data_IF_641824704600
#
_entry.id   IF_641824704600
#
_cell.length_a   1.000
_cell.length_b   1.000
_cell.length_c   1.000
_cell.angle_alpha   90.00
_cell.angle_beta   90.00
_cell.angle_gamma   90.00
#
_symmetry.space_group_name_H-M   'P 1'
#
loop_
_entity.id
_entity.type
_entity.pdbx_description
1 polymer ?
#
# COMPACT_ATOMS: atom_id res chain seq x y z
N UNK A 1 -3.18 17.85 1.85
CA UNK A 1 -3.24 16.53 2.81
C UNK A 1 -4.58 16.21 2.28
N UNK A 2 -4.48 15.28 1.46
CA UNK A 2 -6.00 14.83 1.18
C UNK A 2 -6.67 14.30 2.41
N UNK A 3 -7.79 13.57 2.09
CA UNK A 3 -8.81 13.20 2.73
C UNK A 3 -8.33 11.48 2.78
N UNK A 4 -8.00 11.34 1.52
CA UNK A 4 -7.21 9.13 1.07
C UNK A 4 -6.21 9.27 2.02
N UNK A 5 -5.07 10.42 2.39
CA UNK A 5 -3.81 10.31 3.46
C UNK A 5 -4.80 10.44 4.54
N UNK A 6 -6.00 11.24 5.56
CA UNK A 6 -6.54 11.09 6.76
C UNK A 6 -6.88 9.46 6.77
N UNK A 7 -7.34 9.10 5.60
CA UNK A 7 -7.86 7.76 5.89
C UNK A 7 -6.84 6.89 6.10
N UNK A 8 -5.91 7.31 5.20
CA UNK A 8 -4.36 5.92 5.57
C UNK A 8 -3.77 6.15 6.71
N UNK A 9 -4.03 7.07 7.12
CA UNK A 9 -3.06 7.23 8.51
C UNK A 9 -4.22 6.49 9.88
N UNK A 10 -5.09 6.18 9.62
CA UNK A 10 -5.96 5.33 10.58
C UNK A 10 -5.82 3.75 9.87
N UNK A 11 -5.77 3.36 8.84
CA UNK A 11 -5.52 1.97 8.51
C UNK A 11 -4.15 1.36 8.74
N UNK A 12 -2.88 2.59 8.27
CA UNK A 12 -1.80 1.95 8.66
C UNK A 12 -1.78 1.38 10.74
N UNK A 13 -2.18 1.95 10.86
CA UNK A 13 -1.95 1.75 12.41
C UNK A 13 -2.36 0.17 12.73
N UNK A 14 -2.80 -0.20 12.18
CA UNK A 14 -3.47 -1.96 12.25
C UNK A 14 -1.94 -2.55 12.16
N UNK A 15 -1.13 -2.25 11.22
CA UNK A 15 0.40 -2.81 10.92
C UNK A 15 1.38 -2.35 12.22
N UNK A 16 0.85 -1.30 12.59
CA UNK A 16 1.90 -0.84 14.04
C UNK A 16 1.26 -1.65 15.42
N UNK A 17 0.03 -1.46 15.23
CA UNK A 17 -0.55 -2.24 16.15
C UNK A 17 0.24 -3.84 16.39
N UNK A 18 0.18 -4.54 15.32
CA UNK A 18 0.45 -5.92 15.41
C UNK A 18 1.67 -6.08 15.01
N UNK A 19 2.72 -4.59 14.70
CA UNK A 19 3.96 -4.86 15.17
C UNK A 19 4.32 -4.82 16.66
N UNK A 20 3.53 -4.11 17.68
CA UNK A 20 3.85 -3.61 18.97
C UNK A 20 3.25 -5.20 19.57
N UNK A 21 2.27 -5.77 19.01
CA UNK A 21 1.64 -6.89 19.89
C UNK A 21 2.81 -8.05 19.86
N UNK A 22 3.18 -7.66 18.56
CA UNK A 22 4.33 -8.70 18.40
C UNK A 22 5.97 -8.78 19.52
N UNK A 23 6.12 -7.52 19.63
CA UNK A 23 6.83 -7.02 20.47
C UNK A 23 6.70 -7.23 22.30
N UNK A 24 5.30 -7.09 22.40
CA UNK A 24 4.97 -7.20 23.59
C UNK A 24 4.66 -8.84 24.09
N UNK A 25 4.56 -9.52 23.12
CA UNK A 25 4.85 -11.10 23.39
C UNK A 25 5.91 -11.50 23.00
N UNK A 26 6.99 -11.24 22.32
CA UNK A 26 8.25 -11.39 22.02
C UNK A 26 9.16 -11.92 23.09
N UNK A 27 8.79 -13.20 23.86
CA UNK A 27 9.63 -13.68 25.23
C UNK A 27 10.86 -14.43 24.21
N UNK A 28 11.83 -14.93 25.15
CA UNK A 28 12.89 -16.18 24.90
C UNK A 28 12.87 -17.31 25.38
N UNK A 29 12.01 -18.11 24.90
CA UNK A 29 11.68 -18.39 23.00
C UNK A 29 10.50 -17.49 22.41
N UNK A 30 10.02 -17.27 21.42
CA UNK A 30 8.97 -16.62 20.93
C UNK A 30 8.20 -17.40 21.05
N UNK A 31 7.01 -17.19 20.69
CA UNK A 31 6.16 -17.70 21.09
C UNK A 31 5.50 -18.27 18.85
N UNK A 32 5.34 -19.75 19.54
CA UNK A 32 5.05 -20.37 17.71
C UNK A 32 4.25 -19.66 16.62
N UNK A 33 2.71 -18.81 17.33
CA UNK A 33 1.83 -17.96 17.09
C UNK A 33 2.40 -16.69 16.39
N UNK A 34 4.09 -15.97 17.29
CA UNK A 34 4.19 -14.65 17.44
C UNK A 34 4.80 -14.26 15.49
N UNK A 35 4.76 -15.42 14.72
CA UNK A 35 4.82 -15.37 13.43
C UNK A 35 4.00 -14.64 12.43
N UNK A 36 2.70 -14.92 12.88
CA UNK A 36 1.48 -14.74 11.93
C UNK A 36 1.33 -13.12 12.44
N UNK A 37 1.49 -12.62 13.57
CA UNK A 37 1.24 -10.99 13.54
C UNK A 37 2.56 -10.63 12.67
N UNK A 38 3.55 -10.92 12.51
CA UNK A 38 4.59 -10.50 11.22
C UNK A 38 3.74 -10.15 10.26
N UNK A 39 3.02 -11.34 9.66
CA UNK A 39 2.70 -11.84 8.17
C UNK A 39 1.50 -10.99 7.94
N UNK A 40 0.74 -10.92 9.01
CA UNK A 40 -0.22 -10.03 9.03
C UNK A 40 -0.46 -8.77 8.85
N UNK A 41 0.88 -8.24 9.76
CA UNK A 41 1.18 -6.92 9.50
C UNK A 41 1.44 -6.13 8.14
N UNK A 42 2.80 -7.39 7.68
CA UNK A 42 2.91 -7.15 6.37
C UNK A 42 1.55 -6.91 5.02
N UNK A 43 0.50 -7.54 5.74
CA UNK A 43 -0.77 -7.40 4.65
C UNK A 43 -1.63 -5.91 4.88
N UNK A 44 -1.69 -5.96 6.57
CA UNK A 44 -2.22 -4.74 6.37
C UNK A 44 -1.53 -3.45 5.86
N UNK A 45 -0.23 -3.45 6.06
CA UNK A 45 0.55 -2.39 5.45
C UNK A 45 0.21 -2.25 3.82
N UNK A 46 0.19 -2.92 3.12
CA UNK A 46 -0.59 -3.25 1.98
C UNK A 46 -1.64 -3.15 1.21
N UNK A 47 -2.38 -3.10 2.02
CA UNK A 47 -3.95 -3.13 1.95
C UNK A 47 -3.80 -1.58 2.40
N UNK A 48 -3.06 -0.93 3.26
CA UNK A 48 -3.70 0.33 3.54
C UNK A 48 -2.89 1.40 2.56
N UNK A 49 -2.31 1.13 1.82
CA UNK A 49 -1.23 1.26 0.42
C UNK A 49 -2.50 1.66 -0.82
N UNK A 50 -3.24 -0.04 -0.57
CA UNK A 50 -4.08 -0.27 -1.61
C UNK A 50 -5.25 0.87 -1.55
N UNK A 51 -5.42 0.71 -0.41
CA UNK A 51 -6.94 1.23 -0.11
C UNK A 51 -6.94 3.59 0.05
N UNK A 52 -5.15 3.40 0.27
CA UNK A 52 -5.09 4.93 -0.25
C UNK A 52 -4.81 5.39 -1.69
N UNK A 53 -4.66 4.66 -2.32
CA UNK A 53 -4.80 4.90 -4.18
C UNK A 53 -5.75 4.57 -4.61
N UNK A 54 -6.72 4.27 -4.40
CA UNK A 54 -8.02 3.68 -4.29
C UNK A 54 -9.01 5.29 -4.26
N UNK A 55 -9.09 5.25 -3.00
CA UNK A 55 -9.69 6.92 -2.50
C UNK A 55 -8.98 7.95 -3.09
N UNK A 56 -7.54 7.70 -3.52
CA UNK A 56 -6.83 9.34 -3.81
C UNK A 56 -7.52 9.87 -5.04
N UNK A 57 -7.82 8.64 -6.20
CA UNK A 57 -8.13 8.75 -7.57
C UNK A 57 -9.56 9.05 -7.57
N UNK A 58 -10.42 8.57 -6.72
CA UNK A 58 -11.82 8.39 -6.22
C UNK A 58 -11.95 10.33 -5.64
N UNK A 59 -11.01 10.53 -4.83
CA UNK A 59 -10.81 12.06 -4.40
C UNK A 59 -11.10 12.57 -5.74
N UNK A 60 -9.35 12.73 -6.35
CA UNK A 60 -9.23 13.65 -7.20
C UNK A 60 -10.68 13.92 -8.36
N UNK A 61 -10.73 12.37 -9.42
CA UNK A 61 -11.58 12.22 -10.14
C UNK A 61 -12.73 13.11 -9.73
N UNK A 62 -13.92 12.90 -8.45
CA UNK A 62 -15.11 13.74 -8.20
C UNK A 62 -14.57 15.18 -8.16
N UNK A 63 -13.40 15.29 -7.70
CA UNK A 63 -13.12 17.34 -8.07
C UNK A 63 -13.37 17.62 -9.32
N UNK A 64 -12.32 16.89 -10.51
CA UNK A 64 -12.57 17.21 -11.56
C UNK A 64 -13.66 16.98 -12.38
N UNK A 65 -14.32 15.98 -12.21
CA UNK A 65 -15.69 15.73 -12.94
C UNK A 65 -16.71 16.93 -11.87
N UNK A 66 -16.84 17.45 -11.05
CA UNK A 66 -17.76 18.12 -10.70
C UNK A 66 -18.55 19.39 -11.42
N UNK A 67 -17.98 19.68 -12.69
CA UNK A 67 -18.08 20.58 -13.48
C UNK A 67 -18.96 19.99 -14.09
N UNK A 68 -19.10 18.68 -14.57
CA UNK A 68 -19.85 17.63 -15.57
C UNK A 68 -20.52 16.51 -14.80
N UNK A 69 -20.97 17.06 -13.70
CA UNK A 69 -21.60 16.38 -12.72
C UNK A 69 -23.43 15.59 -13.14
N UNK A 70 -23.71 14.73 -12.79
CA UNK A 70 -25.26 14.77 -13.81
C UNK A 70 -24.92 14.70 -15.30
N UNK A 71 -24.16 14.95 -16.00
CA UNK A 71 -23.84 14.55 -17.27
C UNK A 71 -23.66 13.00 -17.62
N UNK A 72 -24.27 12.37 -18.80
CA UNK A 72 -23.75 11.21 -18.97
C UNK A 72 -22.39 10.52 -19.62
N UNK A 73 -21.33 11.76 -19.96
CA UNK A 73 -20.16 11.28 -19.75
C UNK A 73 -19.10 11.50 -18.39
N UNK A 74 -20.01 12.29 -17.64
CA UNK A 74 -19.40 12.31 -16.18
C UNK A 74 -19.75 11.34 -15.51
N UNK A 75 -21.14 11.08 -15.79
CA UNK A 75 -21.54 9.41 -15.10
C UNK A 75 -20.47 8.28 -15.71
N UNK A 76 -20.43 7.82 -16.76
CA UNK A 76 -19.86 7.01 -17.62
C UNK A 76 -18.34 7.12 -17.03
N UNK A 77 -17.74 8.02 -17.04
CA UNK A 77 -16.15 7.91 -16.34
C UNK A 77 -16.24 7.33 -15.21
N UNK A 78 -17.17 8.02 -13.97
CA UNK A 78 -16.64 7.45 -12.83
C UNK A 78 -17.59 6.11 -12.76
N UNK A 79 -18.27 5.91 -13.85
CA UNK A 79 -18.79 4.23 -13.70
C UNK A 79 -17.23 3.42 -14.39
N UNK A 80 -16.61 3.72 -14.96
CA UNK A 80 -15.79 3.40 -15.38
C UNK A 80 -14.62 2.92 -14.43
N UNK A 81 -13.95 4.00 -13.86
CA UNK A 81 -13.20 3.72 -12.79
C UNK A 81 -13.55 3.04 -11.63
N UNK A 82 -14.65 3.39 -11.09
CA UNK A 82 -15.18 1.99 -10.22
C UNK A 82 -15.26 0.68 -10.40
N UNK A 83 -15.14 0.29 -11.83
CA UNK A 83 -14.97 -1.23 -12.11
C UNK A 83 -13.58 -1.33 -12.51
N UNK A 84 -13.06 -0.22 -13.10
CA UNK A 84 -11.32 -0.30 -13.07
C UNK A 84 -10.78 -0.88 -11.29
N UNK A 85 -11.09 0.05 -10.40
CA UNK A 85 -10.74 0.16 -8.61
C UNK A 85 -11.08 -1.37 -8.65
N UNK A 86 -12.19 -2.11 -8.66
CA UNK A 86 -12.67 -3.30 -7.90
C UNK A 86 -11.56 -4.31 -8.90
N UNK A 87 -11.18 -4.12 -9.63
CA UNK A 87 -10.13 -4.84 -10.10
C UNK A 87 -8.67 -4.85 -10.08
N UNK A 88 -8.43 -3.47 -9.55
CA UNK A 88 -6.75 -3.18 -9.58
C UNK A 88 -6.01 -3.54 -8.77
N UNK A 89 -5.99 -4.46 -7.40
CA UNK A 89 -6.14 -5.54 -6.87
C UNK A 89 -4.34 -5.45 -6.79
N UNK A 90 -3.40 -5.27 -5.77
CA UNK A 90 -2.16 -5.07 -5.76
C UNK A 90 -1.48 -4.27 -6.42
N UNK A 91 -1.37 -2.90 -5.55
CA UNK A 91 -1.03 -1.22 -6.46
C UNK A 91 0.32 -1.39 -6.68
N UNK A 92 1.03 -2.01 -7.51
CA UNK A 92 2.68 -1.91 -7.85
C UNK A 92 2.80 -0.90 -8.55
N UNK A 93 4.36 -0.19 -8.59
CA UNK A 93 4.20 0.75 -9.56
C UNK A 93 3.73 1.00 -10.86
N UNK A 94 4.02 -0.26 -11.44
CA UNK A 94 3.19 -0.05 -13.10
C UNK A 94 2.06 0.08 -12.54
N UNK A 95 0.86 -0.43 -12.40
CA UNK A 95 -0.04 -0.38 -12.14
C UNK A 95 -0.70 1.05 -12.07
N UNK A 96 0.21 1.51 -10.38
CA UNK A 96 -0.59 2.76 -10.09
C UNK A 96 0.28 4.06 -10.75
N UNK A 97 1.04 3.94 -11.36
CA UNK A 97 1.56 4.82 -12.75
C UNK A 97 0.11 4.64 -13.77
N UNK A 98 0.14 3.72 -14.31
CA UNK A 98 -0.84 3.47 -15.27
C UNK A 98 -2.47 3.74 -15.05
N UNK A 99 -3.05 3.74 -13.87
CA UNK A 99 -4.38 4.41 -13.66
C UNK A 99 -4.06 5.74 -13.37
N UNK A 100 -3.26 6.42 -12.65
CA UNK A 100 -2.90 7.17 -12.22
C UNK A 100 -2.88 8.79 -13.97
N UNK A 101 -2.55 7.78 -14.81
CA UNK A 101 -2.03 8.24 -15.97
C UNK A 101 -3.45 8.31 -16.60
N UNK A 102 -4.28 7.39 -16.83
CA UNK A 102 -5.23 7.35 -17.31
C UNK A 102 -6.96 7.92 -16.91
N UNK A 103 -6.87 8.36 -15.94
CA UNK A 103 -7.57 9.51 -15.20
C UNK A 103 -6.95 10.31 -14.63
N UNK A 104 -6.32 11.19 -14.48
CA UNK A 104 -5.80 11.96 -13.59
C UNK A 104 -4.66 12.83 -15.03
N UNK A 105 -4.28 12.21 -16.06
CA UNK A 105 -3.20 12.55 -17.04
C UNK A 105 -1.77 12.32 -16.32
N UNK A 106 -1.74 12.17 -15.19
CA UNK A 106 -0.27 12.23 -14.52
C UNK A 106 0.26 11.06 -14.05
N UNK A 107 1.64 10.54 -14.34
CA UNK A 107 2.83 10.12 -13.71
C UNK A 107 3.05 10.40 -12.34
N UNK A 108 2.10 9.95 -11.61
CA UNK A 108 2.18 10.09 -9.94
C UNK A 108 3.93 9.58 -9.14
N UNK A 109 4.56 8.38 -9.75
CA UNK A 109 5.41 7.81 -9.15
C UNK A 109 6.80 8.61 -9.54
N UNK A 110 6.82 9.98 -10.56
CA UNK A 110 7.80 10.80 -10.72
C UNK A 110 7.97 11.17 -9.27
N UNK A 111 6.71 11.79 -8.66
CA UNK A 111 6.87 12.21 -7.18
C UNK A 111 7.62 11.38 -6.31
N UNK A 112 7.97 9.97 -6.32
CA UNK A 112 8.36 9.05 -5.19
C UNK A 112 9.65 8.98 -4.68
N UNK A 113 10.10 10.75 -4.59
CA UNK A 113 11.41 10.41 -3.90
C UNK A 113 11.47 11.36 -2.10
N UNK A 114 12.17 10.93 -2.01
CA UNK A 114 12.18 11.42 -0.48
C UNK A 114 13.75 11.26 -0.21
N UNK A 115 14.36 10.88 1.64
CA UNK A 115 15.91 10.66 2.03
C UNK A 115 16.12 9.31 1.69
N UNK A 116 16.92 9.35 0.28
CA UNK A 116 17.65 8.17 0.57
C UNK A 116 16.58 7.14 -0.65
N UNK A 117 15.95 7.56 -1.13
CA UNK A 117 15.06 6.97 -2.07
C UNK A 117 14.29 7.77 -3.40
N UNK A 118 15.05 7.34 -4.86
CA UNK A 118 14.61 8.09 -5.88
C UNK A 118 13.63 7.10 -6.01
N UNK A 119 12.77 8.08 -7.77
CA UNK A 119 11.37 7.35 -7.99
C UNK A 119 11.80 5.91 -8.60
N UNK A 120 13.00 5.44 -8.99
CA UNK A 120 13.40 3.66 -9.79
C UNK A 120 13.67 3.27 -8.45
N UNK A 121 14.38 3.66 -7.05
CA UNK A 121 14.83 2.66 -6.38
C UNK A 121 13.19 2.52 -5.67
N UNK A 122 12.19 3.31 -5.31
CA UNK A 122 10.84 3.43 -4.76
C UNK A 122 9.93 2.31 -5.52
N UNK A 123 9.89 2.39 -6.88
CA UNK A 123 9.34 1.23 -7.73
C UNK A 123 9.70 -0.05 -7.47
N UNK A 124 10.92 -0.08 -7.50
CA UNK A 124 11.59 -1.65 -7.24
C UNK A 124 11.38 -1.97 -5.68
N UNK A 125 11.61 -1.03 -4.72
CA UNK A 125 11.20 -1.58 -3.11
C UNK A 125 10.09 -2.01 -3.28
N UNK A 126 8.92 -0.98 -3.61
CA UNK A 126 7.10 -1.22 -3.77
C UNK A 126 7.16 -2.48 -4.16
N UNK A 127 7.28 -2.95 -5.73
CA UNK A 127 7.19 -4.13 -6.20
C UNK A 127 7.93 -5.10 -5.14
N UNK A 128 9.25 -4.93 -4.62
CA UNK A 128 9.77 -6.28 -3.70
C UNK A 128 8.55 -6.36 -2.40
N UNK A 129 8.21 -5.18 -1.71
CA UNK A 129 7.05 -5.60 -0.68
C UNK A 129 6.06 -6.58 -0.96
N UNK A 130 5.55 -6.07 -2.44
CA UNK A 130 4.10 -7.12 -2.58
C UNK A 130 4.26 -8.50 -2.94
N UNK A 131 5.35 -8.67 -3.66
CA UNK A 131 5.79 -10.19 -3.79
C UNK A 131 6.36 -10.47 -2.73
N UNK A 132 7.00 -10.06 -1.41
CA UNK A 132 7.12 -10.70 -0.09
C UNK A 132 5.77 -11.06 0.27
N UNK A 133 4.88 -10.04 0.31
CA UNK A 133 3.29 -10.57 0.85
C UNK A 133 2.56 -11.61 0.04
N UNK A 134 2.44 -11.39 -0.92
CA UNK A 134 2.29 -12.84 -1.27
C UNK A 134 3.11 -13.98 -1.24
N UNK A 135 3.84 -14.10 -1.02
CA UNK A 135 4.69 -15.01 -0.30
C UNK A 135 3.98 -15.23 1.32
N UNK A 136 4.48 -14.20 1.96
CA UNK A 136 3.43 -14.30 3.02
C UNK A 136 2.33 -15.04 2.99
N UNK A 137 1.36 -14.83 2.28
CA UNK A 137 -0.13 -15.11 2.50
C UNK A 137 -0.15 -16.54 1.47
N UNK A 138 0.78 -16.70 0.52
CA UNK A 138 0.24 -18.36 -0.49
C UNK A 138 1.57 -19.42 0.64
N UNK A 139 2.72 -19.01 1.15
CA UNK A 139 3.77 -20.19 1.67
C UNK A 139 4.13 -20.55 2.63
N UNK A 140 2.64 -19.92 3.55
CA UNK A 140 2.88 -19.52 4.92
C UNK A 140 3.76 -20.78 5.86
N UNK A 141 3.34 -22.05 5.49
CA UNK A 141 3.92 -22.94 5.97
C UNK A 141 4.72 -24.11 4.55
N UNK A 142 5.94 -24.79 4.85
CA UNK A 142 6.31 -25.80 4.44
C UNK A 142 6.06 -26.92 5.27
N UNK A 143 5.15 -28.35 4.59
CA UNK A 143 5.44 -29.08 5.44
C UNK A 143 7.16 -29.79 5.09
N UNK A 144 7.52 -29.64 6.89
CA UNK A 144 8.96 -30.14 6.65
C UNK A 144 9.65 -31.26 8.32
N UNK A 145 10.25 -31.96 7.68
CA UNK A 145 10.51 -32.93 8.77
C UNK A 145 11.40 -32.81 9.84
N UNK A 146 11.00 -32.05 10.74
CA UNK A 146 11.39 -32.26 11.59
C UNK A 146 12.86 -30.65 12.46
N UNK A 147 12.85 -29.56 11.27
CA UNK A 147 13.49 -28.56 11.21
C UNK A 147 12.73 -26.92 11.82
N UNK A 148 13.50 -26.07 12.89
CA UNK A 148 12.88 -25.16 12.75
C UNK A 148 12.51 -24.43 11.62
N UNK A 149 11.62 -23.69 11.36
CA UNK A 149 11.26 -22.78 9.72
C UNK A 149 11.34 -21.57 10.48
N UNK A 150 12.90 -21.08 9.77
CA UNK A 150 13.22 -19.69 9.95
C UNK A 150 11.80 -18.77 9.42
N UNK A 151 11.62 -18.01 10.30
CA UNK A 151 10.43 -17.14 9.98
C UNK A 151 10.62 -16.15 9.06
N UNK A 152 9.14 -15.91 8.29
CA UNK A 152 9.67 -15.32 6.61
C UNK A 152 9.60 -14.20 6.82
N UNK A 153 9.17 -13.13 7.57
CA UNK A 153 9.39 -12.01 8.09
C UNK A 153 10.28 -11.47 9.09
N UNK A 154 11.54 -10.79 9.28
CA UNK A 154 11.89 -10.03 10.15
C UNK A 154 10.79 -9.20 10.81
N UNK A 155 11.46 -8.70 12.24
CA UNK A 155 10.60 -7.46 13.36
C UNK A 155 10.90 -5.94 12.43
N UNK A 156 12.51 -6.54 12.28
CA UNK A 156 12.71 -5.18 11.12
C UNK A 156 12.43 -5.03 10.05
N UNK A 157 12.35 -5.42 9.26
CA UNK A 157 11.45 -5.94 7.69
C UNK A 157 10.24 -5.67 8.23
N UNK A 158 9.36 -5.86 8.57
CA UNK A 158 8.14 -5.13 8.94
C UNK A 158 7.77 -3.94 9.44
N UNK A 159 8.79 -3.31 10.54
CA UNK A 159 8.81 -2.07 10.69
C UNK A 159 9.86 -0.88 8.92
N UNK A 160 10.54 -1.30 8.45
CA UNK A 160 10.77 -1.03 6.98
C UNK A 160 9.71 -0.69 6.49
N UNK A 161 9.38 -1.54 5.90
CA UNK A 161 8.01 -1.76 5.23
C UNK A 161 6.63 -0.56 5.66
N UNK A 162 6.77 -0.75 6.75
CA UNK A 162 5.81 0.29 7.46
C UNK A 162 6.10 1.40 7.65
N UNK A 163 7.29 2.10 7.85
CA UNK A 163 7.87 3.38 7.46
C UNK A 163 7.86 3.98 5.77
N UNK A 164 8.59 2.94 5.15
CA UNK A 164 8.42 3.03 3.67
C UNK A 164 7.04 3.18 2.86
N UNK A 165 6.05 2.89 2.97
CA UNK A 165 4.59 2.94 3.13
C UNK A 165 4.11 4.25 3.49
N UNK A 166 4.39 4.95 4.90
CA UNK A 166 4.17 6.48 4.95
C UNK A 166 4.56 6.88 4.91
N UNK A 167 6.33 7.09 4.17
CA UNK A 167 7.03 7.99 3.02
C UNK A 167 6.09 7.94 1.85
N UNK A 168 6.46 7.10 1.01
CA UNK A 168 5.47 6.81 -0.43
C UNK A 168 3.93 7.93 -0.17
N UNK A 169 3.05 7.04 0.96
CA UNK A 169 2.00 7.85 0.37
C UNK A 169 2.20 9.56 1.10
N UNK A 170 2.98 9.33 1.67
CA UNK A 170 3.65 11.02 1.73
C UNK A 170 3.71 11.97 0.89
N UNK A 171 4.63 11.19 0.03
CA UNK A 171 5.54 11.45 -1.27
C UNK A 171 4.29 11.59 -2.55
N UNK A 172 3.18 10.98 -2.74
CA UNK A 172 2.67 10.30 -4.00
C UNK A 172 1.07 11.39 -2.96
N UNK A 173 1.02 12.00 -1.73
CA UNK A 173 0.08 13.24 -1.57
C UNK A 173 0.52 14.50 -1.74
N UNK A 174 1.40 14.97 -1.42
CA UNK A 174 2.39 16.05 -1.89
C UNK A 174 2.73 16.11 -3.64
N UNK A 175 2.58 15.39 -3.97
CA UNK A 175 2.58 15.21 -6.04
C UNK A 175 1.38 15.38 -6.24
N UNK A 176 0.49 15.03 -5.61
CA UNK A 176 -0.99 14.71 -6.74
C UNK A 176 -1.33 16.25 -5.99
N UNK A 177 -1.31 16.68 -5.04
CA UNK A 177 -2.17 18.13 -4.48
C UNK A 177 -0.81 19.66 -5.21
N UNK A 178 0.47 19.00 -5.67
CA UNK A 178 1.48 20.11 -6.22
C UNK A 178 0.64 20.06 -7.80
N UNK A 179 0.53 18.69 -8.39
CA UNK A 179 0.34 19.09 -10.09
C UNK A 179 -1.46 19.34 -10.52
N UNK A 180 -2.34 18.97 -9.58
CA UNK A 180 -3.60 18.70 -10.05
C UNK A 180 -4.51 20.19 -9.20
#
# INVERSE_FOLDING_TARGET
MSRAYQSFEYGIKDAEELLAHFDAINTNPPPANAEVLKRAGLVMALTAWETYVEDRLLEEMNKKLCVVAGSYVGDFVLKKLNTDLKQFHNPSSDKTKRIFQEYLGLDVTEGWSWANYDPEKTKTTLNSWIGKRGDAVHRSKPINNGSPVAHLIKRDELEKVIRFIKDLVKATDVYVDNNL
#
